data_IF_123334725761
#
_entry.id   IF_123334725761
#
_cell.length_a   1.000
_cell.length_b   1.000
_cell.length_c   1.000
_cell.angle_alpha   90.00
_cell.angle_beta   90.00
_cell.angle_gamma   90.00
#
_symmetry.space_group_name_H-M   'P 1'
#
loop_
_entity.id
_entity.type
_entity.pdbx_description
1 polymer ?
#
# COMPACT_ATOMS: atom_id res chain seq x y z
N UNK A 1 -18.03 -14.11 64.26
CA UNK A 1 -17.90 -13.26 64.75
C UNK A 1 -16.74 -12.29 63.61
N UNK A 2 -17.22 -11.57 62.44
CA UNK A 2 -16.26 -10.83 61.42
C UNK A 2 -17.33 -9.82 61.32
N UNK A 3 -16.93 -8.81 61.90
CA UNK A 3 -17.73 -7.43 61.33
C UNK A 3 -16.94 -6.87 60.02
N UNK A 4 -17.89 -6.67 59.00
CA UNK A 4 -17.36 -5.88 58.09
C UNK A 4 -16.10 -4.30 58.60
N UNK A 5 -15.05 -5.31 58.24
CA UNK A 5 -14.38 -3.67 58.51
C UNK A 5 -14.77 -2.70 56.98
N UNK A 6 -14.80 -1.49 57.45
CA UNK A 6 -14.71 -0.77 56.63
C UNK A 6 -13.28 0.43 56.33
N UNK A 7 -12.51 0.37 55.40
CA UNK A 7 -11.86 1.00 55.10
C UNK A 7 -12.28 2.32 54.51
N UNK A 8 -11.39 3.22 55.14
CA UNK A 8 -11.54 4.76 55.08
C UNK A 8 -10.72 4.99 53.41
N UNK A 9 -10.93 5.54 52.74
CA UNK A 9 -10.33 5.54 51.66
C UNK A 9 -10.05 6.91 51.41
N UNK A 10 -8.82 7.68 50.86
CA UNK A 10 -8.62 9.40 50.38
C UNK A 10 -8.54 9.51 49.09
N UNK A 11 -10.12 10.23 48.68
CA UNK A 11 -10.43 10.41 47.95
C UNK A 11 -10.91 11.99 47.48
N UNK A 12 -10.09 12.87 46.92
CA UNK A 12 -10.11 14.34 46.64
C UNK A 12 -11.45 14.58 46.09
N UNK A 13 -12.15 15.10 46.41
CA UNK A 13 -13.35 15.90 46.29
C UNK A 13 -13.37 16.52 44.57
N UNK A 14 -11.99 16.81 44.38
CA UNK A 14 -11.91 17.77 42.76
C UNK A 14 -11.52 16.45 42.11
N UNK A 15 -11.02 15.05 42.41
CA UNK A 15 -10.49 14.28 41.50
C UNK A 15 -11.17 13.25 40.92
N UNK A 16 -12.30 13.16 40.34
CA UNK A 16 -13.11 12.48 39.38
C UNK A 16 -12.08 10.92 39.30
N UNK A 17 -11.72 10.11 40.50
CA UNK A 17 -11.38 8.66 40.15
C UNK A 17 -12.56 7.50 40.35
N UNK A 18 -12.20 6.43 39.52
CA UNK A 18 -12.91 5.27 39.43
C UNK A 18 -12.34 4.66 40.27
N UNK A 19 -13.41 3.85 41.16
CA UNK A 19 -13.08 2.73 42.20
C UNK A 19 -11.64 2.07 41.83
N UNK A 20 -11.68 1.81 40.47
CA UNK A 20 -10.38 0.88 40.18
C UNK A 20 -9.02 1.23 39.95
N UNK A 21 -8.95 2.59 40.39
CA UNK A 21 -7.58 3.40 40.01
C UNK A 21 -7.87 3.99 41.75
N UNK A 22 -8.16 3.45 42.62
CA UNK A 22 -8.42 3.77 44.08
C UNK A 22 -6.66 2.59 44.32
N UNK A 23 -5.48 2.97 45.11
CA UNK A 23 -4.41 2.34 45.20
C UNK A 23 -3.95 2.35 47.03
N UNK A 24 -2.98 1.56 47.30
CA UNK A 24 -2.39 1.66 48.56
C UNK A 24 -2.14 2.85 49.22
N UNK A 25 -1.91 3.97 48.22
CA UNK A 25 -0.95 5.16 48.97
C UNK A 25 -2.59 5.69 49.01
N UNK A 26 -3.51 5.51 48.00
CA UNK A 26 -4.84 6.47 48.84
C UNK A 26 -5.62 5.58 50.26
N UNK A 27 -5.10 4.65 50.45
CA UNK A 27 -5.64 4.20 51.88
C UNK A 27 -4.27 4.49 52.72
N UNK A 28 -2.73 4.88 52.17
CA UNK A 28 -2.03 5.01 53.69
C UNK A 28 -2.52 6.56 53.74
N UNK A 29 -2.26 7.57 52.93
CA UNK A 29 -2.68 8.72 53.08
C UNK A 29 -3.78 8.76 54.04
N UNK A 30 -5.10 7.91 54.37
CA UNK A 30 -5.93 8.45 54.68
C UNK A 30 -5.80 8.11 56.51
N UNK A 31 -5.10 6.88 56.64
CA UNK A 31 -4.85 6.50 57.99
C UNK A 31 -3.95 7.27 58.33
N UNK A 32 -3.15 7.79 57.27
CA UNK A 32 -1.99 8.67 57.77
C UNK A 32 -2.34 10.37 58.05
N UNK A 33 -3.07 11.02 57.52
CA UNK A 33 -4.03 12.14 58.16
C UNK A 33 -5.02 11.33 59.25
N UNK A 34 -5.36 10.51 59.59
CA UNK A 34 -6.04 10.28 61.01
C UNK A 34 -5.49 10.03 62.41
N UNK A 35 -3.82 9.77 61.33
CA UNK A 35 -3.26 9.45 62.74
C UNK A 35 -2.43 10.68 63.06
N UNK A 36 -2.36 11.68 62.17
CA UNK A 36 -1.44 13.08 62.04
C UNK A 36 -2.86 13.60 62.88
N UNK A 37 -3.80 13.98 62.77
CA UNK A 37 -4.89 14.06 63.52
C UNK A 37 -5.15 14.16 65.04
N UNK A 38 -4.64 12.67 65.32
CA UNK A 38 -4.75 12.56 66.49
C UNK A 38 -3.31 12.71 67.37
N UNK A 39 -2.50 12.65 66.93
CA UNK A 39 -0.89 13.03 67.56
C UNK A 39 -1.04 14.50 67.75
N UNK A 40 -1.61 15.03 66.83
CA UNK A 40 -1.36 16.56 66.69
C UNK A 40 -2.15 17.15 68.23
N UNK A 41 -3.19 16.52 68.42
CA UNK A 41 -4.42 16.88 69.35
C UNK A 41 -3.47 16.50 70.87
N UNK A 42 -2.95 15.52 70.74
CA UNK A 42 -1.92 15.29 71.95
C UNK A 42 -0.50 16.22 72.68
N UNK A 43 -0.57 17.12 71.34
CA UNK A 43 0.71 18.22 71.91
C UNK A 43 0.50 19.19 72.32
N UNK A 44 0.83 19.48 73.82
CA UNK A 44 0.81 20.65 74.42
C UNK A 44 1.69 21.59 73.42
N UNK A 45 2.86 21.49 73.52
CA UNK A 45 3.72 22.73 72.93
C UNK A 45 3.51 23.24 71.61
N UNK A 46 3.34 24.83 71.79
CA UNK A 46 3.02 25.39 70.33
C UNK A 46 3.52 25.38 69.58
N UNK A 47 4.86 25.19 69.76
CA UNK A 47 6.44 24.93 68.38
C UNK A 47 6.91 23.64 68.19
N UNK A 48 6.37 22.54 68.89
CA UNK A 48 6.28 21.52 68.12
C UNK A 48 5.20 20.80 67.39
N UNK A 49 4.47 21.02 67.96
CA UNK A 49 2.75 21.49 67.07
C UNK A 49 2.87 21.81 65.50
N UNK A 50 3.50 23.03 65.29
CA UNK A 50 4.02 23.58 64.01
C UNK A 50 4.76 22.67 63.35
N UNK A 51 5.62 22.40 63.84
CA UNK A 51 6.94 21.31 63.38
C UNK A 51 6.58 20.26 62.70
N UNK A 52 5.31 19.73 63.48
CA UNK A 52 4.54 18.14 63.29
C UNK A 52 3.98 18.71 62.07
N UNK A 53 2.96 19.52 62.06
CA UNK A 53 2.17 19.94 61.24
C UNK A 53 2.93 20.64 59.71
N UNK A 54 4.37 21.03 59.73
CA UNK A 54 4.88 21.34 58.49
C UNK A 54 5.58 20.16 58.01
N UNK A 55 6.10 19.17 58.54
CA UNK A 55 5.95 17.69 58.18
C UNK A 55 4.82 16.99 57.31
N UNK A 56 3.43 16.77 58.67
CA UNK A 56 2.54 16.44 57.96
C UNK A 56 1.97 17.20 57.19
N UNK A 57 2.37 18.40 56.62
CA UNK A 57 1.75 19.01 55.03
C UNK A 57 2.90 18.52 54.07
N UNK A 58 4.12 18.70 54.34
CA UNK A 58 4.84 18.37 53.34
C UNK A 58 4.94 16.77 52.94
N UNK A 59 4.64 16.05 53.57
CA UNK A 59 4.66 14.54 53.61
C UNK A 59 3.10 13.98 52.77
N UNK A 60 1.88 15.05 52.83
CA UNK A 60 0.83 14.83 52.46
C UNK A 60 0.91 15.23 51.23
N UNK A 61 1.61 16.46 50.91
CA UNK A 61 1.72 17.01 49.00
C UNK A 61 1.99 15.86 48.70
N UNK A 62 3.58 15.52 49.06
CA UNK A 62 4.54 14.50 48.56
C UNK A 62 3.95 12.86 48.18
N UNK A 63 2.58 12.51 48.95
CA UNK A 63 1.86 11.34 48.48
C UNK A 63 1.40 11.71 48.06
N UNK A 64 0.46 13.03 47.60
CA UNK A 64 -0.46 13.01 46.79
C UNK A 64 0.05 13.86 45.11
N UNK A 65 0.67 14.06 45.43
CA UNK A 65 1.99 14.51 44.10
C UNK A 65 1.84 12.46 43.25
N UNK A 66 2.53 11.75 44.15
CA UNK A 66 2.73 10.49 43.61
C UNK A 66 1.61 9.98 43.18
N UNK A 67 0.82 9.78 43.72
CA UNK A 67 -0.91 9.19 42.99
C UNK A 67 -1.19 9.90 42.01
N UNK A 68 -1.31 11.08 42.27
CA UNK A 68 -1.72 11.81 40.74
C UNK A 68 -0.72 11.39 39.70
N UNK A 69 0.65 10.99 39.84
CA UNK A 69 2.03 10.49 38.80
C UNK A 69 1.83 9.30 38.47
N UNK A 70 1.52 8.56 39.35
CA UNK A 70 1.04 7.50 39.17
C UNK A 70 -0.31 7.01 38.12
N UNK A 71 -1.20 7.95 38.37
CA UNK A 71 -2.02 7.77 37.36
C UNK A 71 -2.44 8.13 36.39
N UNK A 72 -1.26 9.05 36.36
CA UNK A 72 -0.80 9.71 34.62
C UNK A 72 -0.05 8.93 33.97
N UNK A 73 0.75 8.29 34.66
CA UNK A 73 1.46 7.10 33.84
C UNK A 73 0.45 5.78 33.57
N UNK A 74 0.06 5.65 34.27
CA UNK A 74 -1.12 4.34 33.82
C UNK A 74 -1.83 4.98 32.63
N UNK A 75 -2.69 5.75 32.53
CA UNK A 75 -3.23 6.66 31.45
C UNK A 75 -2.59 6.83 30.28
N UNK A 76 -1.23 7.21 30.63
CA UNK A 76 -0.42 7.33 29.02
C UNK A 76 0.27 5.84 28.94
N UNK A 77 0.26 5.09 29.42
CA UNK A 77 0.23 3.14 29.40
C UNK A 77 -0.72 2.90 28.18
N UNK A 78 -1.86 2.92 28.50
CA UNK A 78 -3.29 2.92 28.10
C UNK A 78 -3.24 3.44 26.27
N UNK A 79 -3.20 4.77 26.48
CA UNK A 79 -2.91 5.38 24.78
C UNK A 79 -1.73 5.08 24.34
N UNK A 80 -0.57 4.83 24.55
CA UNK A 80 0.41 4.05 24.12
C UNK A 80 0.62 2.45 23.76
N UNK A 81 -0.48 1.87 24.75
CA UNK A 81 -1.20 0.82 23.63
C UNK A 81 -1.76 0.90 22.72
N UNK A 82 -3.12 1.76 22.56
CA UNK A 82 -4.06 1.94 22.14
C UNK A 82 -3.32 2.58 20.65
N UNK A 83 -2.39 3.41 20.59
CA UNK A 83 -1.42 3.90 19.28
C UNK A 83 -0.58 2.84 18.66
N UNK A 84 0.35 2.01 19.72
CA UNK A 84 0.80 0.51 18.89
C UNK A 84 0.10 -0.29 18.08
N UNK A 85 -1.49 -0.04 18.38
CA UNK A 85 -2.44 -0.87 18.15
C UNK A 85 -3.24 -0.83 16.22
N UNK A 86 -2.93 0.76 16.83
CA UNK A 86 -3.53 1.59 15.65
C UNK A 86 -2.64 1.40 14.69
N UNK A 87 -1.49 1.75 15.18
CA UNK A 87 0.50 1.08 13.73
C UNK A 87 0.25 0.10 13.32
N UNK A 88 -0.13 -0.84 14.19
CA UNK A 88 0.10 -2.10 13.90
C UNK A 88 -1.18 -2.75 13.09
N UNK A 89 -2.50 -2.45 12.76
CA UNK A 89 -3.59 -2.05 12.25
C UNK A 89 -3.31 -1.54 10.65
N UNK A 90 -2.79 -0.18 10.84
CA UNK A 90 -2.04 0.51 10.00
C UNK A 90 -1.30 -0.21 8.61
N UNK A 91 -0.19 -0.57 9.32
CA UNK A 91 0.92 -1.19 8.78
C UNK A 91 0.15 -2.39 8.12
N UNK A 92 -0.47 -3.05 8.47
CA UNK A 92 -0.93 -4.56 7.89
C UNK A 92 -2.01 -4.05 6.77
N UNK A 93 -3.00 -3.14 6.83
CA UNK A 93 -3.43 -2.67 5.91
C UNK A 93 -2.52 -2.10 4.31
N UNK A 94 -1.29 -1.10 4.86
CA UNK A 94 -0.41 -1.24 4.07
C UNK A 94 0.45 -2.17 3.02
N UNK A 95 0.49 -3.64 4.06
CA UNK A 95 1.28 -5.07 3.16
C UNK A 95 0.26 -5.23 2.07
N UNK A 96 -1.60 -5.20 2.86
CA UNK A 96 -2.65 -5.79 1.88
C UNK A 96 -2.20 -5.02 0.68
N UNK A 97 -2.69 -3.48 0.65
CA UNK A 97 -2.31 -2.56 -0.45
C UNK A 97 -0.70 -2.71 -1.59
N UNK A 98 0.07 -3.21 -0.73
CA UNK A 98 1.03 -3.58 -1.87
C UNK A 98 1.19 -4.84 -2.20
N UNK A 99 0.75 -5.60 -1.88
CA UNK A 99 0.02 -7.11 -2.41
C UNK A 99 -0.69 -6.49 -3.71
N UNK A 100 -1.58 -6.26 -3.80
CA UNK A 100 -2.83 -5.15 -4.41
C UNK A 100 -1.58 -5.01 -5.41
N UNK A 101 -1.00 -3.96 -5.41
CA UNK A 101 -0.31 -3.37 -6.61
C UNK A 101 0.32 -3.99 -6.93
N UNK A 102 1.40 -4.93 -6.54
CA UNK A 102 2.69 -5.98 -6.98
C UNK A 102 1.45 -6.66 -7.95
N UNK A 103 0.36 -7.10 -7.86
CA UNK A 103 -0.59 -8.16 -8.31
C UNK A 103 -0.90 -7.27 -9.50
N UNK A 104 -1.31 -6.23 -9.76
CA UNK A 104 -1.89 -4.94 -10.62
C UNK A 104 -0.58 -4.63 -11.49
N UNK A 105 0.10 -3.94 -11.19
CA UNK A 105 1.10 -3.78 -12.19
C UNK A 105 1.46 -4.60 -13.44
N UNK A 106 1.81 -5.96 -13.07
CA UNK A 106 1.57 -7.48 -14.70
C UNK A 106 0.42 -6.56 -15.49
N UNK A 107 -0.54 -6.73 -14.91
CA UNK A 107 -1.50 -6.56 -16.04
C UNK A 107 -1.92 -5.17 -16.23
N UNK A 108 -1.89 -4.60 -15.62
CA UNK A 108 -1.46 -3.07 -16.43
C UNK A 108 -0.32 -3.00 -17.97
N UNK A 109 1.03 -3.67 -17.19
CA UNK A 109 2.29 -3.59 -18.34
C UNK A 109 1.39 -4.63 -19.44
N UNK A 110 0.43 -5.74 -19.32
CA UNK A 110 -0.18 -6.56 -20.50
C UNK A 110 -0.99 -5.52 -21.07
N UNK A 111 -1.98 -5.01 -20.59
CA UNK A 111 -2.95 -3.72 -21.23
C UNK A 111 -2.08 -3.20 -21.83
N UNK A 112 -1.21 -2.17 -21.64
CA UNK A 112 -0.12 -1.44 -22.29
C UNK A 112 0.29 -1.98 -24.02
N UNK A 113 1.05 -3.06 -23.29
CA UNK A 113 1.38 -3.63 -24.55
C UNK A 113 0.58 -3.98 -25.81
N UNK A 114 -0.68 -4.91 -25.21
CA UNK A 114 -1.67 -5.45 -26.08
C UNK A 114 -2.98 -3.91 -26.91
N UNK A 115 -2.73 -2.81 -26.01
CA UNK A 115 -3.11 -1.49 -26.63
C UNK A 115 -2.05 -1.15 -27.96
N UNK A 116 -1.14 -1.07 -27.62
CA UNK A 116 0.35 -0.54 -28.37
C UNK A 116 0.53 -1.14 -29.59
N UNK A 117 0.16 -2.69 -29.81
CA UNK A 117 -0.17 -4.17 -30.92
C UNK A 117 -1.31 -3.25 -31.78
N UNK A 118 -2.60 -3.02 -30.85
CA UNK A 118 -4.06 -2.53 -31.67
C UNK A 118 -4.03 -1.30 -32.20
N UNK A 119 -2.97 -0.67 -32.16
CA UNK A 119 -2.46 0.86 -32.90
C UNK A 119 -1.84 0.70 -34.10
N UNK A 120 -0.96 -0.18 -33.88
CA UNK A 120 0.21 -0.65 -34.86
C UNK A 120 -0.55 -1.60 -35.99
N UNK A 121 -1.85 -2.04 -35.30
CA UNK A 121 -2.85 -2.97 -36.53
C UNK A 121 -3.32 -1.90 -37.26
N UNK A 122 -4.03 -1.44 -36.42
CA UNK A 122 -4.78 -0.09 -37.07
C UNK A 122 -4.28 0.75 -38.11
N UNK A 123 -2.94 1.23 -37.86
CA UNK A 123 -2.13 2.07 -39.00
C UNK A 123 -1.82 1.13 -40.34
N UNK A 124 -1.92 -0.05 -39.99
CA UNK A 124 -1.61 -1.08 -41.11
C UNK A 124 -2.78 -0.85 -41.71
N UNK A 125 -3.71 -1.30 -41.09
CA UNK A 125 -5.15 -1.25 -41.99
C UNK A 125 -5.59 0.10 -42.65
N UNK A 126 -5.06 0.87 -41.92
CA UNK A 126 -5.44 2.28 -42.43
C UNK A 126 -4.21 2.14 -43.95
N UNK A 127 -2.96 2.17 -43.96
CA UNK A 127 -2.12 2.01 -44.62
C UNK A 127 -2.52 0.89 -45.94
N UNK A 128 -3.14 -0.11 -45.40
CA UNK A 128 -4.02 -1.44 -46.75
C UNK A 128 -4.88 -0.86 -47.15
N UNK A 129 -5.72 -0.03 -46.76
CA UNK A 129 -6.96 0.82 -46.98
C UNK A 129 -6.44 1.61 -48.83
N UNK A 130 -5.37 2.55 -48.33
CA UNK A 130 -5.20 3.50 -48.76
C UNK A 130 -4.18 3.14 -49.86
N UNK A 131 -3.76 1.88 -50.19
CA UNK A 131 -2.84 1.13 -51.22
C UNK A 131 -4.23 0.95 -52.10
N UNK A 132 -4.89 0.16 -51.47
CA UNK A 132 -6.43 -0.41 -51.93
C UNK A 132 -7.06 0.50 -53.18
N UNK A 133 -7.22 1.76 -52.05
CA UNK A 133 -8.06 3.03 -53.23
C UNK A 133 -6.76 3.43 -54.34
N UNK A 134 -5.52 3.81 -54.20
CA UNK A 134 -4.30 4.00 -55.21
C UNK A 134 -4.35 2.96 -56.54
N UNK A 135 -4.65 1.60 -55.83
CA UNK A 135 -4.60 0.42 -56.92
C UNK A 135 -6.04 0.79 -58.06
N UNK A 136 -6.91 1.09 -57.48
CA UNK A 136 -8.62 1.27 -58.06
C UNK A 136 -8.55 2.15 -58.73
N UNK A 137 -7.39 3.23 -58.11
CA UNK A 137 -7.46 4.35 -59.43
C UNK A 137 -6.89 4.35 -60.40
N UNK A 138 -5.33 3.34 -60.38
CA UNK A 138 -4.41 2.83 -61.47
C UNK A 138 -5.65 2.21 -62.26
N UNK A 139 -6.27 1.22 -61.77
CA UNK A 139 -6.91 0.26 -62.80
C UNK A 139 -7.87 1.29 -63.41
N UNK A 140 -8.44 1.94 -62.71
CA UNK A 140 -9.05 2.84 -63.88
C UNK A 140 -8.13 3.73 -65.26
N UNK A 141 -7.42 4.86 -64.68
CA UNK A 141 -6.12 5.22 -65.32
C UNK A 141 -6.10 4.09 -66.62
N UNK A 142 -5.66 2.92 -66.49
CA UNK A 142 -5.45 2.00 -66.92
C UNK A 142 -6.44 1.75 -68.16
N UNK A 143 -7.14 1.26 -67.30
CA UNK A 143 -8.71 0.80 -68.85
C UNK A 143 -8.88 2.57 -69.53
N UNK A 144 -8.86 3.54 -68.79
CA UNK A 144 -9.61 4.59 -69.99
C UNK A 144 -8.42 4.95 -70.72
N UNK A 145 -6.76 4.92 -70.83
CA UNK A 145 -5.65 4.80 -71.69
C UNK A 145 -5.93 3.94 -72.88
N UNK A 146 -6.65 2.97 -72.20
CA UNK A 146 -6.92 1.25 -73.24
C UNK A 146 -7.88 2.00 -74.69
N UNK A 147 -8.99 2.50 -73.58
CA UNK A 147 -9.68 2.93 -74.76
C UNK A 147 -9.99 3.78 -75.09
N UNK A 148 -8.57 4.66 -75.48
CA UNK A 148 -7.94 5.72 -76.23
C UNK A 148 -7.11 5.20 -76.90
N UNK A 149 -6.53 3.96 -76.81
CA UNK A 149 -5.32 3.47 -77.23
C UNK A 149 -5.69 2.12 -77.51
N UNK A 150 -6.81 1.70 -78.63
CA UNK A 150 -6.93 0.05 -78.89
C UNK A 150 -5.57 -0.80 -79.53
N UNK A 151 -5.12 0.18 -80.37
CA UNK A 151 -3.93 -1.18 -81.48
C UNK A 151 -2.90 -0.88 -80.60
N UNK A 152 -2.57 -0.61 -79.57
CA UNK A 152 -1.20 -0.72 -78.82
C UNK A 152 -0.97 -2.00 -78.07
N UNK A 153 0.23 -2.36 -78.47
CA UNK A 153 0.38 -3.68 -77.52
C UNK A 153 0.55 -3.68 -76.38
N UNK A 154 0.24 -4.42 -75.52
CA UNK A 154 0.32 -4.18 -73.63
C UNK A 154 1.60 -4.90 -73.07
N UNK A 155 3.20 -4.64 -73.50
CA UNK A 155 4.26 -5.15 -72.52
C UNK A 155 4.25 -4.62 -71.87
N UNK A 156 4.62 -5.48 -70.49
CA UNK A 156 4.73 -5.81 -69.32
C UNK A 156 6.48 -5.66 -69.09
N UNK A 157 6.95 -4.68 -68.51
CA UNK A 157 8.29 -4.10 -68.25
C UNK A 157 8.75 -5.31 -67.00
N UNK A 158 10.51 -5.81 -66.79
CA UNK A 158 10.59 -5.89 -65.22
C UNK A 158 10.04 -5.09 -63.86
N UNK A 159 9.80 -4.08 -64.39
CA UNK A 159 9.10 -2.91 -63.19
C UNK A 159 8.00 -3.05 -62.98
N UNK A 160 7.40 -3.59 -63.90
CA UNK A 160 5.60 -3.95 -64.23
C UNK A 160 4.81 -4.62 -62.83
N UNK A 161 3.67 -3.83 -62.39
CA UNK A 161 3.13 -4.65 -60.91
C UNK A 161 3.01 -6.12 -60.77
N UNK A 162 3.08 -6.47 -62.29
CA UNK A 162 3.13 -8.36 -61.92
C UNK A 162 4.14 -8.59 -61.89
N UNK A 163 5.41 -8.37 -61.94
CA UNK A 163 6.92 -8.67 -61.99
C UNK A 163 7.32 -8.01 -60.23
N UNK A 164 7.06 -7.00 -59.94
CA UNK A 164 6.76 -6.49 -58.89
C UNK A 164 6.21 -7.70 -57.64
N UNK A 165 4.94 -7.99 -57.95
CA UNK A 165 3.95 -8.75 -57.11
C UNK A 165 4.59 -10.01 -57.00
N UNK A 166 5.25 -10.64 -58.00
CA UNK A 166 5.90 -12.03 -57.73
C UNK A 166 7.05 -12.35 -57.20
N UNK A 167 7.99 -11.29 -57.33
CA UNK A 167 9.25 -10.96 -56.87
C UNK A 167 8.90 -10.36 -55.13
N UNK A 168 7.88 -9.85 -54.63
CA UNK A 168 7.79 -9.77 -53.14
C UNK A 168 6.71 -10.95 -52.78
N UNK A 169 6.31 -12.07 -53.48
CA UNK A 169 6.24 -12.95 -53.01
C UNK A 169 6.41 -13.56 -52.69
N UNK A 170 7.78 -14.03 -53.50
CA UNK A 170 9.07 -14.76 -52.88
C UNK A 170 9.85 -14.11 -51.86
N UNK A 171 10.19 -12.83 -51.79
CA UNK A 171 10.30 -11.56 -50.52
C UNK A 171 9.62 -12.65 -49.20
N UNK A 172 8.10 -12.30 -49.23
CA UNK A 172 7.41 -12.85 -48.10
C UNK A 172 7.42 -13.99 -47.74
N UNK A 173 7.57 -14.78 -49.10
CA UNK A 173 7.91 -16.85 -48.71
C UNK A 173 8.79 -16.93 -47.55
N UNK A 174 9.97 -15.87 -47.53
CA UNK A 174 11.46 -16.33 -47.13
C UNK A 174 11.75 -15.72 -45.79
N UNK A 175 10.45 -14.46 -45.74
CA UNK A 175 10.48 -13.74 -44.19
C UNK A 175 9.63 -14.47 -43.05
N UNK A 176 8.78 -15.17 -43.90
CA UNK A 176 7.50 -16.57 -43.22
C UNK A 176 9.03 -17.40 -42.79
N UNK A 177 9.94 -17.95 -43.54
CA UNK A 177 10.80 -19.29 -43.67
C UNK A 177 11.95 -18.34 -41.96
N UNK A 178 12.05 -17.66 -42.20
CA UNK A 178 13.02 -16.73 -41.22
C UNK A 178 12.23 -16.69 -39.68
N UNK A 179 10.94 -16.51 -39.91
CA UNK A 179 10.06 -15.88 -38.27
C UNK A 179 9.85 -17.90 -38.01
N UNK A 180 9.17 -18.63 -38.95
CA UNK A 180 9.47 -19.45 -37.86
C UNK A 180 10.55 -20.37 -37.60
N UNK A 181 11.54 -20.05 -38.02
CA UNK A 181 12.87 -20.65 -37.58
C UNK A 181 13.46 -19.92 -36.01
N UNK A 182 12.78 -18.59 -36.18
CA UNK A 182 12.84 -17.71 -35.14
C UNK A 182 12.18 -18.00 -33.50
N UNK A 183 10.86 -18.32 -33.99
CA UNK A 183 9.92 -19.51 -33.46
C UNK A 183 10.18 -20.39 -32.71
N UNK A 184 11.03 -21.23 -33.63
CA UNK A 184 11.69 -22.97 -32.77
C UNK A 184 13.17 -22.62 -31.91
N UNK A 185 13.55 -21.39 -32.17
CA UNK A 185 14.67 -21.18 -31.58
C UNK A 185 14.28 -20.72 -30.21
N UNK A 186 13.30 -20.20 -29.62
CA UNK A 186 12.94 -19.13 -28.86
C UNK A 186 12.16 -20.48 -27.84
N UNK A 187 11.28 -21.49 -28.51
CA UNK A 187 10.54 -22.41 -27.58
C UNK A 187 11.78 -23.46 -27.29
N UNK A 188 12.87 -23.69 -27.96
CA UNK A 188 14.35 -24.57 -27.51
C UNK A 188 14.87 -23.53 -26.52
N UNK A 189 15.29 -22.53 -26.21
CA UNK A 189 15.77 -21.23 -25.20
C UNK A 189 15.00 -21.87 -24.08
N UNK A 190 13.25 -21.65 -24.35
CA UNK A 190 12.23 -21.64 -23.47
C UNK A 190 12.89 -22.86 -22.23
N UNK A 191 12.56 -24.06 -23.16
CA UNK A 191 13.09 -25.47 -22.90
C UNK A 191 13.83 -25.64 -21.88
N UNK A 192 14.89 -24.84 -22.45
CA UNK A 192 16.77 -25.01 -21.51
C UNK A 192 16.36 -24.27 -20.21
N UNK A 193 15.56 -23.39 -20.36
CA UNK A 193 15.81 -22.43 -19.16
C UNK A 193 14.88 -23.06 -17.91
N UNK A 194 14.20 -23.44 -18.32
CA UNK A 194 13.63 -24.54 -17.90
C UNK A 194 13.80 -25.58 -17.19
N UNK A 195 15.12 -26.17 -17.93
CA UNK A 195 16.07 -27.62 -17.37
C UNK A 195 16.54 -27.17 -16.39
N UNK A 196 17.15 -25.91 -16.59
CA UNK A 196 18.14 -25.39 -15.50
C UNK A 196 17.71 -24.47 -14.26
N UNK A 197 16.52 -24.56 -14.27
CA UNK A 197 15.61 -23.74 -13.25
C UNK A 197 15.43 -25.13 -12.03
N UNK A 198 15.20 -26.19 -13.12
CA UNK A 198 14.53 -27.84 -11.89
C UNK A 198 16.33 -27.94 -11.39
N UNK A 199 17.18 -27.89 -11.61
CA UNK A 199 18.73 -28.51 -11.30
C UNK A 199 19.11 -27.64 -10.11
N UNK A 200 18.79 -26.65 -9.64
CA UNK A 200 18.86 -25.59 -8.61
C UNK A 200 17.83 -25.96 -7.52
#
# INVERSE_FOLDING_TARGET
VDSPCSVQVWCPKELKRSPRDITELDVVLAEFEKIAANYRQSIESNVCRKAVNGFCSAFKDQITDLIVEVQELKNMKRKNAKVITDIRKKRQRLLQLREELIGAEPQLIKLRREYAEMQERKSSLRQATELLTDLKELQQDCLDYREENPKEKVVYGTSSLPALLVESRRILGAERHFQNINMKLEEALAVQRGKLSKKH
#
